data_IF_453419772028
#
_entry.id   IF_453419772028
#
_cell.length_a   1.000
_cell.length_b   1.000
_cell.length_c   1.000
_cell.angle_alpha   90.00
_cell.angle_beta   90.00
_cell.angle_gamma   90.00
#
_symmetry.space_group_name_H-M   'P 1'
#
loop_
_entity.id
_entity.type
_entity.pdbx_description
1 polymer ?
#
# COMPACT_ATOMS: atom_id res chain seq x y z
N UNK A 1 20.01 -28.13 -4.25
CA UNK A 1 18.79 -27.03 -3.38
C UNK A 1 18.99 -26.33 -3.24
N UNK A 2 17.60 -25.41 -4.27
CA UNK A 2 17.60 -23.84 -4.69
C UNK A 2 16.96 -23.31 -3.28
N UNK A 3 17.59 -21.95 -2.85
CA UNK A 3 17.12 -21.59 -2.04
C UNK A 3 15.74 -20.56 -2.38
N UNK A 4 15.15 -19.96 -0.92
CA UNK A 4 13.66 -19.96 -1.45
C UNK A 4 14.11 -18.39 -0.74
N UNK A 5 14.06 -17.50 -2.09
CA UNK A 5 14.44 -15.97 -2.29
C UNK A 5 13.50 -15.40 -1.34
N UNK A 6 11.79 -16.28 -1.31
CA UNK A 6 10.94 -15.39 -0.60
C UNK A 6 11.05 -15.02 0.71
N UNK A 7 12.05 -15.21 1.36
CA UNK A 7 12.56 -15.32 3.53
C UNK A 7 13.47 -14.40 3.00
N UNK A 8 14.30 -13.65 2.02
CA UNK A 8 15.23 -12.76 1.95
C UNK A 8 14.35 -11.51 2.27
N UNK A 9 15.24 -10.69 3.10
CA UNK A 9 15.10 -8.99 3.24
C UNK A 9 14.86 -8.49 1.62
N UNK A 10 13.92 -7.75 1.51
CA UNK A 10 13.75 -6.58 0.17
C UNK A 10 13.78 -5.31 0.38
N UNK A 11 14.56 -4.61 -0.09
CA UNK A 11 14.76 -3.30 -0.45
C UNK A 11 14.10 -2.40 -1.79
N UNK A 12 13.44 -1.00 -1.56
CA UNK A 12 11.89 -1.00 -2.34
C UNK A 12 12.73 0.96 -2.93
N UNK A 13 13.37 1.23 -2.90
CA UNK A 13 13.33 2.72 -4.10
C UNK A 13 11.55 2.97 -4.64
N UNK A 14 11.30 3.92 -4.46
CA UNK A 14 9.88 4.26 -5.17
C UNK A 14 9.06 5.79 -4.59
N UNK A 15 8.06 6.62 -5.26
CA UNK A 15 8.08 7.78 -5.05
C UNK A 15 6.07 7.80 -5.17
N UNK A 16 5.84 8.52 -3.94
CA UNK A 16 4.80 8.98 -3.77
C UNK A 16 4.50 10.08 -3.73
N UNK A 17 2.79 10.52 -4.41
CA UNK A 17 2.40 11.74 -4.45
C UNK A 17 1.42 11.82 -3.34
N UNK A 18 1.68 12.88 -2.54
CA UNK A 18 1.13 13.20 -1.81
C UNK A 18 -0.56 13.94 -2.04
N UNK A 19 -1.64 13.87 -1.32
CA UNK A 19 -2.85 14.18 -1.73
C UNK A 19 -3.64 13.60 -2.86
N UNK A 20 -3.32 12.25 -3.29
CA UNK A 20 -3.96 11.54 -4.25
C UNK A 20 -4.22 10.24 -3.40
N UNK A 21 -5.46 9.43 -3.44
CA UNK A 21 -5.65 7.91 -2.94
C UNK A 21 -6.13 7.46 -4.27
N UNK A 22 -5.86 6.01 -4.77
CA UNK A 22 -5.97 5.45 -5.55
C UNK A 22 -6.79 4.02 -4.97
N UNK A 23 -7.55 3.44 -5.96
CA UNK A 23 -8.19 2.34 -5.07
C UNK A 23 -6.89 0.80 -5.48
N UNK A 24 -6.24 1.03 -5.97
CA UNK A 24 -5.18 -0.06 -6.08
C UNK A 24 -3.89 0.34 -5.49
N UNK A 25 -4.15 1.45 -4.51
CA UNK A 25 -2.83 2.26 -3.69
C UNK A 25 -1.57 2.59 -4.49
N UNK A 26 -1.51 3.06 -6.01
CA UNK A 26 -0.61 2.78 -6.73
C UNK A 26 -1.25 3.70 -7.64
N UNK A 27 -0.08 4.09 -8.67
CA UNK A 27 -0.43 5.23 -9.67
C UNK A 27 -1.63 4.52 -11.34
N UNK A 28 -1.45 3.21 -11.27
CA UNK A 28 -2.52 2.74 -12.21
C UNK A 28 -4.15 2.61 -11.38
N UNK A 29 -4.15 3.28 -10.52
CA UNK A 29 -5.41 2.55 -9.77
C UNK A 29 -6.44 4.12 -10.02
N UNK A 30 -7.52 3.94 -9.98
CA UNK A 30 -8.67 4.71 -10.17
C UNK A 30 -8.55 6.07 -8.67
N UNK A 31 -8.69 7.26 -9.02
CA UNK A 31 -8.31 8.37 -7.94
C UNK A 31 -9.87 8.09 -7.36
N UNK A 32 -9.59 8.16 -6.07
CA UNK A 32 -10.70 7.68 -5.09
C UNK A 32 -10.52 9.38 -4.22
N UNK A 33 -9.97 10.21 -4.32
CA UNK A 33 -9.67 11.27 -3.58
C UNK A 33 -8.63 11.81 -3.68
N UNK A 34 -8.69 13.50 -3.88
CA UNK A 34 -7.84 14.50 -3.97
C UNK A 34 -7.74 15.16 -2.58
N UNK A 35 -6.70 15.64 -2.18
CA UNK A 35 -6.75 16.79 -1.29
C UNK A 35 -5.67 17.64 -1.31
N UNK A 36 -6.00 18.98 -0.61
CA UNK A 36 -5.40 20.01 -0.53
C UNK A 36 -3.66 19.24 0.47
N UNK A 37 -2.88 20.08 0.20
CA UNK A 37 -1.43 19.49 0.34
C UNK A 37 -0.71 20.77 0.83
N UNK A 38 -0.99 21.94 1.09
CA UNK A 38 -0.15 22.91 0.55
C UNK A 38 0.47 23.59 2.57
N UNK A 39 -0.27 22.69 3.19
CA UNK A 39 0.24 22.48 4.63
C UNK A 39 1.34 21.78 5.21
N UNK A 40 1.34 20.36 4.40
CA UNK A 40 2.53 19.60 4.54
C UNK A 40 3.52 19.97 4.13
N UNK A 41 4.35 20.54 5.35
CA UNK A 41 5.96 20.48 4.86
C UNK A 41 6.88 19.09 5.51
N UNK A 42 8.26 19.05 4.80
CA UNK A 42 9.12 17.88 4.87
C UNK A 42 9.30 17.46 6.05
N UNK A 43 9.35 18.91 7.33
CA UNK A 43 9.86 18.36 8.75
C UNK A 43 8.34 17.44 8.83
N UNK A 44 7.09 18.13 8.36
CA UNK A 44 5.93 16.50 9.18
C UNK A 44 5.80 15.69 8.81
N UNK A 45 6.57 15.32 7.10
CA UNK A 45 6.47 14.23 6.62
C UNK A 45 7.92 13.68 7.15
N UNK A 46 8.98 13.54 7.52
CA UNK A 46 10.13 13.14 8.24
C UNK A 46 9.66 13.06 9.69
N UNK A 47 8.75 13.60 10.20
CA UNK A 47 8.50 13.10 11.73
C UNK A 47 7.39 11.91 11.73
N UNK A 48 6.30 11.94 10.40
CA UNK A 48 5.74 10.94 10.99
C UNK A 48 6.06 9.82 10.10
N UNK A 49 7.06 9.89 9.44
CA UNK A 49 7.89 8.57 9.05
C UNK A 49 8.02 7.74 9.57
N UNK A 50 8.70 8.59 11.15
CA UNK A 50 8.93 7.71 12.09
C UNK A 50 8.59 6.44 12.62
N UNK A 51 7.02 5.94 12.59
CA UNK A 51 6.02 5.17 12.83
C UNK A 51 6.07 3.97 12.15
N UNK A 52 6.72 4.37 10.51
CA UNK A 52 7.22 3.05 9.64
C UNK A 52 8.87 2.30 9.80
N UNK A 53 9.19 2.53 11.15
CA UNK A 53 10.45 2.38 11.65
C UNK A 53 9.79 0.94 12.32
N UNK A 54 10.89 0.27 12.12
CA UNK A 54 10.82 -1.09 12.81
C UNK A 54 9.92 -2.45 12.72
N UNK A 55 9.26 -3.17 13.66
CA UNK A 55 8.16 -3.57 13.39
C UNK A 55 6.93 -3.16 13.43
N UNK A 56 6.15 -3.45 12.29
CA UNK A 56 4.82 -2.71 12.50
C UNK A 56 3.67 -3.82 11.74
N UNK A 57 2.42 -3.67 12.57
CA UNK A 57 1.34 -4.49 11.82
C UNK A 57 0.85 -3.68 10.31
N UNK A 58 1.18 -4.11 9.09
CA UNK A 58 0.15 -4.00 7.91
C UNK A 58 -0.72 -4.24 6.87
N UNK A 59 -1.96 -3.87 7.49
CA UNK A 59 -3.14 -4.18 6.69
C UNK A 59 -2.64 -4.68 5.16
N UNK A 60 -2.87 -5.71 4.50
CA UNK A 60 -2.54 -5.32 3.17
C UNK A 60 -3.64 -4.89 2.44
N UNK A 61 -3.06 -4.63 1.51
CA UNK A 61 -4.43 -3.62 0.26
C UNK A 61 -5.20 -5.04 0.06
N UNK A 62 -6.21 -4.36 -0.58
CA UNK A 62 -7.55 -6.22 -1.53
C UNK A 62 -6.83 -6.21 -2.45
N UNK A 63 -6.10 -5.54 -3.45
CA UNK A 63 -5.59 -6.10 -4.51
C UNK A 63 -4.20 -6.32 -4.31
N UNK A 64 -4.13 -7.47 -3.65
CA UNK A 64 -3.21 -8.33 -3.64
C UNK A 64 -3.07 -9.72 -3.78
N UNK A 65 -1.84 -10.31 -4.08
CA UNK A 65 -2.10 -11.78 -4.25
C UNK A 65 -2.69 -12.76 -3.26
N UNK A 66 -2.78 -12.21 -1.91
CA UNK A 66 -3.37 -13.01 -0.61
C UNK A 66 -4.72 -13.54 -0.91
N UNK A 67 -4.71 -14.92 -0.04
CA UNK A 67 -6.38 -15.78 -0.27
C UNK A 67 -7.23 -15.06 0.99
N UNK A 68 -8.15 -14.85 0.52
CA UNK A 68 -9.37 -14.89 1.58
C UNK A 68 -10.40 -16.33 1.36
N UNK A 69 -10.23 -16.94 2.41
CA UNK A 69 -11.51 -17.73 2.51
C UNK A 69 -11.25 -18.98 1.01
N UNK A 70 -9.76 -19.45 0.28
CA UNK A 70 -9.91 -19.77 -0.71
C UNK A 70 -9.30 -18.65 -2.06
N UNK A 71 -10.24 -17.85 -2.20
CA UNK A 71 -10.24 -16.84 -3.50
C UNK A 71 -9.17 -15.60 -3.00
N UNK A 72 -8.49 -15.11 -4.16
CA UNK A 72 -7.68 -14.13 -4.40
C UNK A 72 -8.19 -12.83 -4.16
N UNK A 73 -7.29 -12.16 -3.12
CA UNK A 73 -7.73 -10.51 -2.88
C UNK A 73 -8.47 -9.55 -3.84
N UNK A 74 -7.28 -9.78 -5.00
CA UNK A 74 -7.59 -8.73 -5.40
C UNK A 74 -8.79 -9.08 -7.05
N UNK A 75 -9.10 -10.52 -7.41
CA UNK A 75 -10.53 -11.14 -7.83
C UNK A 75 -12.17 -10.47 -6.89
N UNK A 76 -11.81 -10.41 -5.59
CA UNK A 76 -12.85 -9.91 -4.92
C UNK A 76 -12.91 -8.52 -4.81
N UNK A 77 -11.93 -8.13 -4.97
CA UNK A 77 -11.60 -6.15 -4.79
C UNK A 77 -12.15 -5.88 -6.46
N UNK A 78 -11.60 -6.51 -7.70
CA UNK A 78 -12.60 -6.84 -8.87
C UNK A 78 -14.01 -6.67 -8.96
N UNK A 79 -14.42 -7.72 -8.01
CA UNK A 79 -16.15 -7.98 -8.21
C UNK A 79 -16.79 -6.51 -7.25
N UNK A 80 -15.97 -5.66 -7.13
CA UNK A 80 -16.61 -4.62 -6.19
C UNK A 80 -17.15 -4.72 -5.19
N UNK A 81 -16.60 -5.97 -4.71
CA UNK A 81 -16.99 -5.97 -2.70
C UNK A 81 -15.99 -5.26 -2.36
N UNK A 82 -15.63 -4.40 -2.32
CA UNK A 82 -14.55 -3.35 -1.08
C UNK A 82 -15.13 -3.62 0.38
N UNK A 83 -14.62 -4.25 1.20
CA UNK A 83 -14.56 -4.40 2.52
C UNK A 83 -14.17 -3.09 2.96
N UNK A 84 -14.56 -2.55 3.65
CA UNK A 84 -13.98 -1.52 4.79
C UNK A 84 -13.63 -1.71 6.11
#
# INVERSE_FOLDING_TARGET
MGENIMEFKKEYIGTIRLGISTDTFDSMGKILKISNVDSISKKIIEENLKIFYGEIKQTPPMFSALKNKGKRLYDIARSGIAFN
#
